data_IF_583509578015
#
_entry.id   IF_583509578015
#
_cell.length_a   1.000
_cell.length_b   1.000
_cell.length_c   1.000
_cell.angle_alpha   90.00
_cell.angle_beta   90.00
_cell.angle_gamma   90.00
#
_symmetry.space_group_name_H-M   'P 1'
#
loop_
_entity.id
_entity.type
_entity.pdbx_description
1 polymer ?
#
# COMPACT_ATOMS: atom_id res chain seq x y z
N UNK A 1 -7.60 -30.29 -7.49
CA UNK A 1 -7.11 -29.89 -7.00
C UNK A 1 -7.96 -28.35 -6.98
N UNK A 2 -8.95 -27.73 -6.62
CA UNK A 2 -8.87 -26.20 -6.69
C UNK A 2 -7.88 -25.73 -6.38
N UNK A 3 -7.26 -25.00 -7.01
CA UNK A 3 -5.80 -24.24 -6.21
C UNK A 3 -6.46 -22.77 -5.82
N UNK A 4 -6.79 -22.80 -4.31
CA UNK A 4 -7.29 -20.99 -4.00
C UNK A 4 -6.51 -20.33 -4.49
N UNK A 5 -6.37 -19.44 -4.95
CA UNK A 5 -5.51 -18.38 -5.70
C UNK A 5 -6.10 -17.20 -5.43
N UNK A 6 -5.61 -15.75 -5.01
CA UNK A 6 -6.23 -14.73 -5.10
C UNK A 6 -5.43 -13.63 -6.33
N UNK A 7 -6.17 -13.16 -6.95
CA UNK A 7 -6.16 -12.03 -8.35
C UNK A 7 -5.41 -11.17 -7.60
N UNK A 8 -4.49 -10.27 -7.93
CA UNK A 8 -3.54 -9.09 -7.37
C UNK A 8 -5.27 -7.87 -8.15
N UNK A 9 -5.66 -7.82 -8.88
CA UNK A 9 -7.01 -7.34 -9.52
C UNK A 9 -8.21 -7.18 -8.42
N UNK A 10 -8.42 -7.72 -7.16
CA UNK A 10 -8.99 -7.65 -6.27
C UNK A 10 -8.42 -6.51 -5.39
N UNK A 11 -7.17 -6.14 -5.15
CA UNK A 11 -6.62 -5.42 -4.62
C UNK A 11 -6.52 -4.07 -5.43
N UNK A 12 -6.05 -4.01 -6.47
CA UNK A 12 -6.10 -2.84 -7.37
C UNK A 12 -7.15 -2.36 -7.68
N UNK A 13 -8.00 -2.76 -7.94
CA UNK A 13 -10.01 -2.62 -7.68
C UNK A 13 -9.86 -1.64 -6.48
N UNK A 14 -9.47 -1.91 -5.24
CA UNK A 14 -9.69 -1.40 -3.94
C UNK A 14 -9.29 -0.12 -3.87
N UNK A 15 -8.12 -0.46 -4.22
CA UNK A 15 -7.06 0.58 -4.04
C UNK A 15 -7.13 1.96 -5.70
N UNK A 16 -7.59 1.83 -6.21
CA UNK A 16 -7.86 2.74 -7.19
C UNK A 16 -8.99 2.73 -7.14
N UNK A 17 -10.01 2.37 -6.34
CA UNK A 17 -10.98 3.18 -5.93
C UNK A 17 -10.97 4.22 -4.66
N UNK A 18 -9.74 4.45 -3.77
CA UNK A 18 -9.04 4.83 -2.98
C UNK A 18 -8.83 6.79 -3.96
N UNK A 19 -7.72 6.38 -5.52
CA UNK A 19 -7.39 7.19 -5.48
C UNK A 19 -8.55 7.67 -7.10
N UNK A 20 -9.64 7.19 -6.88
CA UNK A 20 -10.36 8.16 -8.25
C UNK A 20 -10.54 8.87 -8.64
N UNK A 21 -10.61 9.97 -7.32
CA UNK A 21 -10.54 11.16 -7.57
C UNK A 21 -9.37 12.34 -7.62
N UNK A 22 -8.33 11.23 -7.45
CA UNK A 22 -7.16 12.18 -8.27
C UNK A 22 -6.29 11.78 -9.79
N UNK A 23 -6.87 13.01 -10.34
CA UNK A 23 -6.48 12.95 -11.38
C UNK A 23 -4.99 12.78 -12.72
N UNK A 24 -4.23 12.97 -11.43
CA UNK A 24 -2.83 12.79 -11.58
C UNK A 24 -1.98 11.22 -11.88
N UNK A 25 -2.93 10.65 -11.54
CA UNK A 25 -2.49 8.43 -11.25
C UNK A 25 -2.70 8.43 -12.92
N UNK A 26 -3.29 9.14 -13.81
CA UNK A 26 -3.76 8.75 -14.76
C UNK A 26 -3.29 9.43 -15.99
N UNK A 27 -2.82 10.63 -15.77
CA UNK A 27 -2.57 11.54 -16.81
C UNK A 27 -1.34 11.34 -17.14
N UNK A 28 -0.86 10.43 -18.03
CA UNK A 28 0.02 10.40 -19.11
C UNK A 28 -0.06 10.61 -20.42
N UNK A 29 0.14 11.91 -20.62
CA UNK A 29 0.43 12.69 -21.79
C UNK A 29 1.31 12.59 -22.76
N UNK A 30 0.75 11.96 -24.34
CA UNK A 30 1.41 11.41 -25.13
C UNK A 30 1.96 10.52 -25.70
N UNK A 31 1.34 9.04 -24.52
CA UNK A 31 1.86 7.70 -24.77
C UNK A 31 0.46 7.26 -25.69
N UNK A 32 0.81 6.06 -26.55
CA UNK A 32 -0.88 5.32 -26.84
C UNK A 32 -1.66 4.53 -25.70
N UNK A 33 -2.45 3.49 -25.87
CA UNK A 33 -3.15 3.78 -24.88
C UNK A 33 -2.58 2.27 -24.41
N UNK A 34 -1.76 1.18 -24.71
CA UNK A 34 -0.93 0.28 -24.62
C UNK A 34 -0.21 0.21 -24.11
N UNK A 35 0.85 1.70 -23.81
CA UNK A 35 2.49 1.76 -22.92
C UNK A 35 1.34 2.49 -22.00
N UNK A 36 -0.08 3.36 -21.82
CA UNK A 36 -0.55 3.86 -20.63
C UNK A 36 -0.91 2.51 -19.71
N UNK A 37 -1.53 1.96 -20.06
CA UNK A 37 -2.13 0.21 -19.49
C UNK A 37 -0.73 -0.88 -18.86
N UNK A 38 0.77 -0.53 -19.62
CA UNK A 38 1.73 -1.12 -19.24
C UNK A 38 2.32 -0.46 -17.93
N UNK A 39 2.23 0.95 -18.24
CA UNK A 39 3.25 2.07 -16.85
C UNK A 39 2.19 1.85 -15.66
N UNK A 40 0.56 1.30 -15.93
CA UNK A 40 0.03 1.42 -14.81
C UNK A 40 0.17 0.27 -13.78
N UNK A 41 0.21 -0.65 -14.82
CA UNK A 41 0.31 -2.32 -14.47
C UNK A 41 1.77 -2.13 -13.38
N UNK A 42 2.98 -1.82 -14.23
CA UNK A 42 4.25 -1.82 -13.82
C UNK A 42 4.30 -0.97 -12.09
N UNK A 43 3.33 0.12 -12.39
CA UNK A 43 3.16 0.86 -10.84
C UNK A 43 2.31 0.75 -9.63
N UNK A 44 1.75 0.19 -10.63
CA UNK A 44 0.77 -1.05 -9.14
C UNK A 44 1.04 -2.21 -8.71
N UNK A 45 2.00 -3.12 -9.74
CA UNK A 45 2.71 -4.16 -9.26
C UNK A 45 3.91 -3.47 -7.92
N UNK A 46 4.37 -2.76 -8.27
CA UNK A 46 5.33 -1.62 -7.25
C UNK A 46 4.69 -1.72 -6.39
N UNK A 47 4.09 -0.98 -6.58
CA UNK A 47 2.92 -0.26 -4.90
C UNK A 47 2.52 -1.26 -4.01
N UNK A 48 2.27 -3.04 -4.80
CA UNK A 48 1.86 -4.24 -4.09
C UNK A 48 3.43 -4.71 -3.36
N UNK A 49 4.26 -4.81 -3.72
CA UNK A 49 5.96 -5.09 -3.64
C UNK A 49 5.85 -4.56 -2.11
N UNK A 50 5.88 -2.94 -2.43
CA UNK A 50 5.94 -2.02 -1.14
C UNK A 50 5.40 -2.39 -0.07
N UNK A 51 3.94 -2.36 -0.45
CA UNK A 51 2.71 -3.24 0.80
C UNK A 51 2.91 -4.47 1.20
N UNK A 52 3.95 -5.19 0.71
CA UNK A 52 4.01 -6.42 0.92
C UNK A 52 5.00 -6.78 2.12
N UNK A 53 6.44 -5.70 1.63
CA UNK A 53 7.48 -5.67 2.51
C UNK A 53 7.15 -4.95 3.28
N UNK A 54 6.32 -3.30 3.16
CA UNK A 54 5.94 -2.96 4.88
C UNK A 54 5.19 -3.93 5.56
N UNK A 55 4.31 -5.05 5.30
CA UNK A 55 4.05 -5.94 6.64
C UNK A 55 5.16 -6.36 7.20
N UNK A 56 6.03 -7.02 6.47
CA UNK A 56 7.34 -8.07 7.18
C UNK A 56 8.00 -7.26 7.78
N UNK A 57 8.15 -5.81 7.80
CA UNK A 57 9.08 -4.65 8.30
C UNK A 57 8.27 -5.38 10.01
N UNK A 58 6.91 -5.29 9.96
CA UNK A 58 5.95 -5.41 11.62
C UNK A 58 6.59 -6.74 11.95
N UNK A 59 6.51 -7.66 11.13
CA UNK A 59 6.31 -9.50 11.85
C UNK A 59 6.37 -10.09 10.91
N UNK A 60 5.69 -11.37 10.76
CA UNK A 60 6.00 -11.67 9.82
C UNK A 60 3.98 -12.59 10.45
N UNK A 61 3.50 -12.35 8.64
CA UNK A 61 1.85 -12.72 8.58
C UNK A 61 1.74 -14.25 8.94
N UNK A 62 0.95 -14.79 9.24
CA UNK A 62 0.30 -16.25 8.73
C UNK A 62 -0.41 -16.53 7.72
N UNK A 63 -0.32 -16.23 6.54
CA UNK A 63 -0.46 -16.37 5.39
C UNK A 63 0.97 -15.39 4.51
N UNK A 64 1.91 -16.22 4.10
CA UNK A 64 2.89 -15.87 3.09
C UNK A 64 2.49 -15.07 1.75
N UNK A 65 2.64 -13.99 2.02
CA UNK A 65 2.17 -12.55 1.16
C UNK A 65 3.54 -13.19 -0.43
N UNK A 66 4.21 -13.60 0.10
CA UNK A 66 5.70 -13.91 -0.95
C UNK A 66 5.20 -15.34 -1.88
N UNK A 67 4.72 -16.08 -1.44
CA UNK A 67 4.07 -17.16 -2.08
C UNK A 67 2.98 -16.21 -3.13
N UNK A 68 3.50 -15.92 -4.43
CA UNK A 68 2.45 -15.54 -5.28
C UNK A 68 3.51 -15.81 -7.01
N UNK A 69 2.61 -15.37 -7.97
CA UNK A 69 2.83 -15.51 -9.27
C UNK A 69 2.98 -14.50 -9.94
N UNK A 70 3.68 -13.36 -9.98
CA UNK A 70 3.72 -12.63 -10.94
C UNK A 70 2.96 -12.47 -12.59
N UNK A 71 3.97 -13.27 -12.98
CA UNK A 71 3.36 -13.97 -14.26
C UNK A 71 2.13 -13.93 -14.48
N UNK A 72 1.27 -14.67 -13.44
CA UNK A 72 -0.26 -14.74 -13.06
C UNK A 72 -0.71 -13.66 -12.11
N UNK A 73 -0.10 -12.73 -12.18
CA UNK A 73 -0.51 -11.50 -10.88
C UNK A 73 -2.02 -12.14 -10.06
N UNK A 74 -1.52 -13.38 -9.32
CA UNK A 74 -1.79 -13.87 -8.33
C UNK A 74 -1.18 -14.25 -6.97
N UNK A 75 -1.25 -14.49 -5.64
CA UNK A 75 -1.24 -15.00 -4.84
C UNK A 75 -1.39 -16.68 -4.81
N UNK A 76 -0.61 -17.23 -4.76
CA UNK A 76 -0.84 -18.66 -4.69
C UNK A 76 -1.96 -19.26 -3.56
N UNK A 77 -2.23 -18.73 -2.81
CA UNK A 77 -3.32 -18.81 -1.59
C UNK A 77 -4.67 -17.95 -1.73
N UNK A 78 -5.54 -18.25 -0.88
CA UNK A 78 -6.85 -17.35 -0.93
C UNK A 78 -6.82 -16.40 -0.01
N UNK A 79 -6.62 -15.30 0.10
CA UNK A 79 -6.30 -14.02 0.74
C UNK A 79 -8.07 -13.60 1.65
N UNK A 80 -8.03 -13.53 2.76
CA UNK A 80 -9.68 -12.95 3.13
C UNK A 80 -9.64 -11.49 2.75
N UNK A 81 -10.65 -10.52 3.10
CA UNK A 81 -11.01 -9.22 2.79
C UNK A 81 -10.36 -8.85 3.57
N UNK A 82 -9.92 -8.70 5.15
CA UNK A 82 -9.42 -7.94 5.69
C UNK A 82 -7.86 -7.82 5.00
N UNK A 83 -6.98 -8.88 4.78
CA UNK A 83 -5.68 -9.23 3.94
C UNK A 83 -5.64 -7.94 2.45
N UNK A 84 -6.53 -8.57 1.79
CA UNK A 84 -7.38 -7.59 0.32
C UNK A 84 -7.39 -5.96 0.73
N UNK A 85 -7.89 -5.68 2.23
CA UNK A 85 -7.74 -4.47 2.24
C UNK A 85 -6.74 -4.20 3.10
N UNK A 86 -6.22 -4.42 3.46
CA UNK A 86 -4.78 -4.02 4.19
C UNK A 86 -4.20 -4.05 3.22
N UNK A 87 -3.66 -4.58 2.59
CA UNK A 87 -2.54 -4.40 1.12
C UNK A 87 -3.02 -3.40 0.41
N UNK A 88 -4.48 -3.08 -0.24
CA UNK A 88 -4.88 -2.01 -0.92
C UNK A 88 -4.65 -0.56 0.34
N UNK A 89 -4.59 -0.34 1.41
CA UNK A 89 -4.75 0.42 2.52
C UNK A 89 -2.86 1.12 2.21
N UNK A 90 -2.24 -0.05 2.25
CA UNK A 90 -0.82 0.13 2.09
C UNK A 90 -0.16 0.54 1.09
N UNK A 91 -1.15 0.09 0.16
CA UNK A 91 -0.67 1.26 -1.56
C UNK A 91 -0.89 1.95 -1.77
N UNK A 92 -2.22 2.48 -1.04
CA UNK A 92 -2.46 3.61 -1.19
C UNK A 92 -1.64 4.72 -0.03
N UNK A 93 -1.00 4.38 1.02
CA UNK A 93 0.12 5.11 1.82
C UNK A 93 0.97 4.96 1.02
N UNK A 94 1.42 3.66 0.64
CA UNK A 94 2.74 4.32 -0.35
C UNK A 94 2.96 5.34 -1.41
N UNK A 95 1.96 5.02 -2.18
CA UNK A 95 1.46 6.12 -3.46
C UNK A 95 1.66 7.68 -2.52
N UNK A 96 0.90 7.80 -2.03
CA UNK A 96 0.99 8.94 -0.97
C UNK A 96 2.26 9.56 -0.77
N UNK A 97 3.13 8.97 -0.12
CA UNK A 97 4.46 8.54 0.29
C UNK A 97 5.46 8.93 -0.35
N UNK A 98 5.06 9.00 -2.12
CA UNK A 98 5.79 9.38 -3.65
C UNK A 98 5.55 10.63 -3.74
N UNK A 99 4.35 11.40 -3.59
CA UNK A 99 4.02 12.66 -3.62
C UNK A 99 4.92 13.63 -2.61
N UNK A 100 5.49 13.45 -1.37
CA UNK A 100 5.86 13.48 -0.55
C UNK A 100 7.16 13.57 -0.93
N UNK A 101 8.10 12.72 -2.02
CA UNK A 101 9.18 12.67 -2.22
C UNK A 101 9.19 13.76 -3.56
N UNK A 102 8.47 13.85 -3.75
CA UNK A 102 8.10 14.87 -4.97
C UNK A 102 8.13 16.03 -4.55
N UNK A 103 7.38 16.34 -3.58
CA UNK A 103 7.03 17.82 -3.10
C UNK A 103 8.78 18.18 -2.21
N UNK A 104 9.40 17.03 -1.46
CA UNK A 104 10.78 17.32 -1.25
C UNK A 104 11.64 17.66 -2.07
N UNK A 105 11.77 17.01 -3.46
CA UNK A 105 12.78 17.72 -4.29
C UNK A 105 12.66 18.77 -4.85
N UNK A 106 11.30 18.98 -5.32
CA UNK A 106 10.98 20.87 -5.89
C UNK A 106 11.48 21.32 -4.88
N UNK A 107 10.85 21.36 -3.42
CA UNK A 107 11.37 22.41 -2.47
C UNK A 107 13.05 22.21 -2.46
N UNK A 108 13.85 21.48 -2.43
CA UNK A 108 15.32 21.53 -2.57
C UNK A 108 15.74 22.21 -4.02
N UNK A 109 15.19 21.81 -5.24
CA UNK A 109 15.46 22.71 -6.20
C UNK A 109 15.00 24.30 -6.76
N UNK A 110 14.10 24.70 -5.82
CA UNK A 110 13.38 25.98 -5.86
C UNK A 110 14.15 26.84 -4.38
N UNK A 111 14.91 26.40 -3.91
CA UNK A 111 16.05 26.81 -2.46
C UNK A 111 17.24 27.61 -3.40
N UNK A 112 17.31 27.06 -4.72
CA UNK A 112 18.66 27.57 -5.35
C UNK A 112 18.45 28.27 -6.06
N UNK A 113 17.28 28.82 -6.61
CA UNK A 113 16.75 30.09 -7.29
C UNK A 113 15.32 30.18 -7.24
N UNK A 114 14.98 31.57 -6.43
CA UNK A 114 13.88 32.42 -6.48
C UNK A 114 12.77 31.63 -6.20
N UNK A 115 12.49 32.20 -5.03
CA UNK A 115 10.68 32.84 -4.28
C UNK A 115 10.71 32.59 -3.28
N UNK A 116 10.26 33.91 -2.81
CA UNK A 116 9.89 34.18 -1.55
C UNK A 116 8.36 34.87 -0.92
N UNK A 117 7.71 34.49 -2.02
CA UNK A 117 6.09 34.83 -1.85
C UNK A 117 5.21 34.22 -1.79
N UNK A 118 4.12 33.58 -0.62
CA UNK A 118 2.65 33.36 -0.48
C UNK A 118 3.04 31.66 0.42
N UNK A 119 2.72 31.38 1.45
CA UNK A 119 1.92 30.45 2.08
C UNK A 119 3.10 29.24 1.80
N UNK A 120 3.91 28.94 1.23
CA UNK A 120 4.45 27.04 1.08
C UNK A 120 4.28 26.39 2.47
N UNK A 121 5.02 26.92 3.59
CA UNK A 121 4.80 26.13 4.75
C UNK A 121 4.01 25.80 5.20
N UNK A 122 2.65 26.48 5.01
CA UNK A 122 1.41 25.99 5.85
C UNK A 122 0.68 24.28 5.49
N UNK A 123 1.04 25.07 4.02
CA UNK A 123 -0.14 23.75 2.74
C UNK A 123 1.02 22.72 3.06
N UNK A 124 2.75 22.80 3.14
CA UNK A 124 3.43 21.66 3.56
C UNK A 124 3.44 20.93 4.68
N UNK A 125 3.28 22.12 5.32
CA UNK A 125 2.78 21.23 7.03
C UNK A 125 1.08 20.40 7.61
N UNK A 126 0.51 20.66 6.42
CA UNK A 126 -1.32 19.84 6.17
C UNK A 126 -0.74 18.35 5.65
N UNK A 127 0.16 18.48 4.42
CA UNK A 127 0.69 17.54 3.84
C UNK A 127 0.92 16.12 4.67
N UNK A 128 2.07 17.14 5.25
CA UNK A 128 3.34 15.96 6.05
C UNK A 128 2.35 15.52 7.43
N UNK A 129 1.34 15.85 8.13
CA UNK A 129 0.50 16.09 8.84
C UNK A 129 -0.55 14.87 8.10
N UNK A 130 -0.96 14.51 7.00
CA UNK A 130 -1.76 13.51 6.43
C UNK A 130 -0.86 12.65 6.45
N UNK A 131 0.19 12.60 5.68
CA UNK A 131 1.30 11.57 5.86
C UNK A 131 1.22 10.76 6.82
N UNK A 132 1.80 11.98 7.94
CA UNK A 132 1.72 11.14 9.31
C UNK A 132 0.63 10.23 9.73
N UNK A 133 -0.47 10.54 9.97
CA UNK A 133 -1.67 9.66 9.90
C UNK A 133 -2.07 8.57 9.38
N UNK A 134 -1.92 8.67 8.07
CA UNK A 134 -1.45 7.48 7.31
C UNK A 134 -1.07 6.72 7.54
N UNK A 135 -0.03 6.74 7.78
CA UNK A 135 1.27 5.98 8.11
C UNK A 135 0.94 5.15 9.52
N UNK A 136 0.39 6.15 10.77
CA UNK A 136 -0.04 5.78 11.75
C UNK A 136 -1.10 5.04 11.62
N UNK A 137 -1.83 5.30 10.70
CA UNK A 137 -3.09 4.25 10.43
C UNK A 137 -2.67 2.98 10.01
N UNK A 138 -2.14 2.96 8.99
CA UNK A 138 -1.60 1.53 8.50
C UNK A 138 -0.69 0.83 9.36
N UNK A 139 0.09 1.46 10.18
CA UNK A 139 0.69 0.66 11.59
C UNK A 139 -0.08 -0.28 12.04
N UNK A 140 -1.19 0.79 12.59
CA UNK A 140 -2.60 0.02 13.82
C UNK A 140 -3.34 -1.15 13.03
N UNK A 141 -3.41 -0.95 11.87
CA UNK A 141 -3.73 -1.99 10.90
C UNK A 141 -3.23 -2.78 10.93
N UNK A 142 -1.86 -2.88 10.43
CA UNK A 142 -0.56 -3.99 10.40
C UNK A 142 -0.85 -5.23 11.54
N UNK A 143 -0.84 -3.95 12.83
CA UNK A 143 -0.40 -4.94 14.20
C UNK A 143 -1.80 -5.07 14.43
N UNK A 144 -3.10 -4.78 14.23
CA UNK A 144 -3.75 -5.84 14.67
C UNK A 144 -4.37 -6.75 13.60
N UNK A 145 -3.99 -6.77 12.63
CA UNK A 145 -3.76 -7.71 11.22
C UNK A 145 -2.79 -8.89 12.11
N UNK A 146 -1.98 -8.49 12.88
CA UNK A 146 -0.41 -9.43 13.01
C UNK A 146 -0.92 -10.12 14.44
N UNK A 147 -2.03 -9.60 15.27
CA UNK A 147 -2.23 -10.06 16.64
C UNK A 147 -3.38 -10.53 16.54
N UNK A 148 -4.42 -11.25 14.75
CA UNK A 148 -5.78 -11.67 15.02
C UNK A 148 -4.93 -12.80 14.54
N UNK A 149 -6.38 -14.05 14.34
CA UNK A 149 -6.43 -15.22 13.55
C UNK A 149 -6.92 -14.51 12.20
N UNK A 150 -6.32 -15.13 11.30
CA UNK A 150 -6.86 -14.18 9.85
C UNK A 150 -8.11 -14.72 9.55
N UNK A 151 -8.80 -16.14 9.54
CA UNK A 151 -10.39 -16.38 9.33
C UNK A 151 -11.82 -15.97 10.38
N UNK A 152 -10.81 -16.38 11.67
CA UNK A 152 -11.87 -16.08 12.51
C UNK A 152 -11.81 -14.39 13.24
N UNK A 153 -10.89 -13.76 12.99
CA UNK A 153 -10.50 -12.01 13.29
C UNK A 153 -10.92 -11.93 14.51
N UNK A 154 -10.30 -13.42 16.03
CA UNK A 154 -9.86 -13.12 17.03
C UNK A 154 -8.35 -12.90 17.34
N UNK A 155 -7.84 -12.63 18.69
CA UNK A 155 -6.83 -12.11 18.95
C UNK A 155 -6.42 -13.75 19.57
N UNK A 156 -4.86 -13.84 18.96
CA UNK A 156 -4.49 -14.71 19.09
C UNK A 156 -3.92 -14.94 20.38
N UNK A 157 -4.09 -16.03 20.97
CA UNK A 157 -3.80 -16.34 22.71
C UNK A 157 -1.99 -16.20 22.30
N UNK A 158 -1.57 -15.74 23.59
CA UNK A 158 0.06 -15.58 23.90
C UNK A 158 0.12 -17.36 24.71
N UNK A 159 -1.10 -17.76 25.47
CA UNK A 159 -0.98 -19.03 25.86
C UNK A 159 -0.91 -20.38 24.50
N UNK A 160 0.25 -20.36 24.10
CA UNK A 160 0.48 -21.34 23.12
C UNK A 160 1.67 -22.61 23.77
N UNK A 161 1.26 -22.67 25.43
CA UNK A 161 1.51 -23.98 25.86
C UNK A 161 0.56 -24.85 26.38
N UNK A 162 0.40 -26.24 25.77
CA UNK A 162 0.21 -27.21 26.05
C UNK A 162 0.32 -27.58 27.46
N UNK A 163 -0.73 -26.89 29.05
CA UNK A 163 -0.81 -27.12 30.21
C UNK A 163 -1.33 -28.74 30.34
N UNK A 164 0.16 -29.72 30.49
CA UNK A 164 -0.56 -30.87 30.61
C UNK A 164 -0.68 -30.77 32.18
N UNK A 165 -1.99 -31.13 32.82
CA UNK A 165 -2.19 -31.17 34.10
C UNK A 165 -2.47 -33.23 34.45
#
# INVERSE_FOLDING_TARGET
MNNLATSYGLIFDKFIKKIKNDTDFFNYSGLSESDIELLVNEHLNSLLDRAVDFIYRYGVPDVDFLDRDDSLQQFNVELVNQEITLLADIMYFSYVEEERNKIKSFSITFRSDELNVFSPANERKTVLRMIESLEASVVNSIQNYLARDRHTWKYKSIYNGEINI
#
